data_IF_737250284383
#
_entry.id   IF_737250284383
#
_cell.length_a   1.000
_cell.length_b   1.000
_cell.length_c   1.000
_cell.angle_alpha   90.00
_cell.angle_beta   90.00
_cell.angle_gamma   90.00
#
_symmetry.space_group_name_H-M   'P 1'
#
loop_
_entity.id
_entity.type
_entity.pdbx_description
1 polymer ?
#
# COMPACT_ATOMS: atom_id res chain seq x y z
N UNK A 1 14.03 22.82 52.29
CA UNK A 1 12.66 22.16 52.52
C UNK A 1 11.90 22.92 51.52
N UNK A 2 11.30 22.26 50.10
CA UNK A 2 11.06 23.02 49.16
C UNK A 2 9.73 22.97 49.69
N UNK A 3 8.97 23.99 49.91
CA UNK A 3 7.32 24.42 50.40
C UNK A 3 6.40 23.49 49.63
N UNK A 4 5.41 23.39 49.99
CA UNK A 4 4.38 21.54 49.56
C UNK A 4 3.65 22.74 48.33
N UNK A 5 4.03 23.26 48.83
CA UNK A 5 2.56 24.82 47.76
C UNK A 5 3.26 24.79 46.35
N UNK A 6 4.68 25.26 46.43
CA UNK A 6 5.57 24.88 45.35
C UNK A 6 5.53 23.80 44.42
N UNK A 7 5.97 22.54 45.04
CA UNK A 7 5.63 21.00 44.90
C UNK A 7 4.68 20.64 44.18
N UNK A 8 3.10 21.35 44.45
CA UNK A 8 1.68 20.98 44.04
C UNK A 8 1.86 21.84 42.75
N UNK A 9 2.24 23.02 42.88
CA UNK A 9 2.30 24.30 41.38
C UNK A 9 3.33 23.60 40.18
N UNK A 10 4.10 22.66 40.72
CA UNK A 10 5.41 22.04 39.77
C UNK A 10 5.08 21.07 38.92
N UNK A 11 4.02 20.05 40.26
CA UNK A 11 3.34 19.06 39.85
C UNK A 11 2.21 19.21 38.62
N UNK A 12 1.17 20.47 39.15
CA UNK A 12 0.27 20.52 38.24
C UNK A 12 0.55 21.06 36.72
N UNK A 13 1.88 21.95 36.57
CA UNK A 13 2.55 22.12 35.48
C UNK A 13 3.05 20.83 34.45
N UNK A 14 3.64 19.81 35.15
CA UNK A 14 3.90 18.69 34.63
C UNK A 14 2.49 18.15 33.49
N UNK A 15 1.73 18.13 34.42
CA UNK A 15 -0.04 17.55 33.51
C UNK A 15 -0.27 17.99 32.84
N UNK A 16 0.30 19.81 32.31
CA UNK A 16 -0.31 20.15 31.32
C UNK A 16 0.70 20.39 30.00
N UNK A 17 1.98 19.40 30.05
CA UNK A 17 2.73 19.22 28.89
C UNK A 17 1.63 18.28 27.84
N UNK A 18 0.77 19.27 26.81
CA UNK A 18 0.48 18.47 25.41
C UNK A 18 1.52 18.10 24.69
N UNK A 19 1.70 16.80 24.44
CA UNK A 19 2.58 16.09 23.49
C UNK A 19 2.51 16.61 22.03
N UNK A 20 3.39 17.66 21.69
CA UNK A 20 3.27 18.22 20.26
C UNK A 20 4.30 16.96 19.28
N UNK A 21 2.94 16.27 18.41
CA UNK A 21 3.65 15.27 17.83
C UNK A 21 4.31 15.81 16.86
N UNK A 22 5.86 16.11 16.73
CA UNK A 22 6.21 16.61 15.29
C UNK A 22 6.56 15.16 14.50
N UNK A 23 6.08 15.72 13.39
CA UNK A 23 6.35 14.37 12.09
C UNK A 23 7.36 14.74 11.08
N UNK A 24 7.95 13.76 10.61
CA UNK A 24 9.57 13.99 9.74
C UNK A 24 9.28 14.18 8.63
N UNK A 25 10.03 14.78 7.89
CA UNK A 25 9.31 15.25 6.05
C UNK A 25 9.10 13.54 5.80
N UNK A 26 9.93 12.73 5.99
CA UNK A 26 9.98 11.16 5.51
C UNK A 26 8.43 10.83 5.79
N UNK A 27 7.86 11.26 6.43
CA UNK A 27 6.62 10.47 6.71
C UNK A 27 5.62 11.72 6.59
N UNK A 28 5.48 12.84 6.31
CA UNK A 28 4.99 13.48 5.52
C UNK A 28 4.83 13.82 3.86
N UNK A 29 5.88 13.32 3.22
CA UNK A 29 6.47 13.66 1.77
C UNK A 29 7.18 12.55 1.07
N UNK A 30 7.24 12.68 -0.20
CA UNK A 30 8.02 11.81 -1.25
C UNK A 30 8.55 12.54 -2.12
N UNK A 31 9.86 12.19 -2.67
CA UNK A 31 10.50 12.74 -3.60
C UNK A 31 9.74 12.62 -5.29
N UNK A 32 9.39 13.54 -5.88
CA UNK A 32 8.65 13.46 -7.19
C UNK A 32 9.49 13.00 -8.22
N UNK A 33 8.96 11.84 -8.86
CA UNK A 33 9.76 10.84 -9.46
C UNK A 33 10.58 9.50 -8.83
N UNK A 34 10.35 9.63 -7.88
CA UNK A 34 10.83 8.43 -6.95
C UNK A 34 9.58 7.79 -6.64
N UNK A 35 9.32 6.29 -7.55
CA UNK A 35 8.32 6.02 -7.12
C UNK A 35 8.66 4.51 -7.61
N UNK A 36 7.89 3.53 -7.29
CA UNK A 36 7.81 1.84 -7.29
C UNK A 36 7.11 1.92 -8.96
N UNK A 37 7.60 1.03 -9.52
CA UNK A 37 7.19 0.79 -11.10
C UNK A 37 6.92 -0.67 -11.20
N UNK A 38 5.66 -0.51 -11.76
CA UNK A 38 4.99 -2.44 -12.02
C UNK A 38 5.61 -2.73 -13.21
N UNK A 39 6.19 -4.03 -12.98
CA UNK A 39 6.44 -4.68 -14.21
C UNK A 39 5.51 -5.98 -14.33
N UNK A 40 5.37 -6.22 -15.90
CA UNK A 40 4.42 -7.30 -15.97
C UNK A 40 4.95 -8.30 -17.05
N UNK A 41 4.81 -9.20 -17.13
CA UNK A 41 5.66 -10.68 -17.98
C UNK A 41 4.42 -12.03 -18.43
N UNK A 42 4.86 -12.06 -18.95
CA UNK A 42 3.68 -13.44 -19.69
C UNK A 42 4.87 -14.41 -19.77
N UNK A 43 4.87 -15.85 -19.43
CA UNK A 43 5.66 -16.75 -18.97
C UNK A 43 4.81 -18.34 -19.29
N UNK A 44 5.91 -18.89 -19.00
CA UNK A 44 5.44 -20.50 -18.91
C UNK A 44 5.75 -21.14 -17.51
N UNK A 45 5.17 -21.47 -16.79
CA UNK A 45 5.78 -22.61 -15.94
C UNK A 45 5.52 -23.98 -16.03
N UNK A 46 6.90 -24.80 -16.36
CA UNK A 46 6.88 -26.39 -16.18
C UNK A 46 7.13 -27.08 -15.10
N UNK A 47 6.87 -28.33 -15.21
CA UNK A 47 7.22 -29.21 -14.04
C UNK A 47 5.81 -29.39 -13.68
N UNK A 48 4.50 -29.09 -14.15
CA UNK A 48 3.43 -29.37 -12.97
C UNK A 48 3.08 -30.91 -13.60
N UNK A 49 2.57 -31.35 -12.27
CA UNK A 49 2.15 -33.13 -12.25
C UNK A 49 0.48 -33.11 -13.17
N UNK A 50 0.68 -33.07 -13.93
CA UNK A 50 -0.78 -32.89 -14.48
C UNK A 50 -1.98 -31.99 -13.96
N UNK A 51 -1.51 -30.65 -13.72
CA UNK A 51 -2.20 -29.89 -13.28
C UNK A 51 -2.01 -28.74 -13.97
N UNK A 52 -1.06 -28.73 -14.78
CA UNK A 52 -1.64 -27.43 -16.20
C UNK A 52 -2.58 -27.26 -16.84
N UNK A 53 -2.31 -26.39 -17.67
CA UNK A 53 -3.68 -25.83 -18.26
C UNK A 53 -4.09 -27.10 -19.69
N UNK A 54 -5.41 -26.74 -19.93
CA UNK A 54 -5.66 -27.55 -20.81
C UNK A 54 -6.22 -26.59 -22.31
N UNK A 55 -6.06 -25.18 -22.31
CA UNK A 55 -6.44 -24.56 -23.40
C UNK A 55 -5.67 -24.57 -24.46
N UNK A 56 -5.92 -23.66 -25.16
CA UNK A 56 -5.42 -23.67 -27.01
C UNK A 56 -4.19 -22.88 -27.02
N UNK A 57 -4.33 -21.75 -25.78
CA UNK A 57 -3.22 -20.38 -26.04
C UNK A 57 -2.08 -20.86 -25.45
N UNK A 58 -2.43 -22.04 -24.41
CA UNK A 58 -0.90 -22.33 -23.43
C UNK A 58 -0.44 -23.46 -24.85
N UNK A 59 -0.25 -24.48 -25.80
CA UNK A 59 -0.39 -25.05 -26.40
C UNK A 59 0.78 -24.09 -27.53
N UNK A 60 0.15 -22.97 -27.55
CA UNK A 60 0.35 -22.01 -28.64
C UNK A 60 1.42 -21.42 -28.18
N UNK A 61 2.00 -20.68 -26.98
CA UNK A 61 2.96 -20.49 -26.10
C UNK A 61 4.07 -21.64 -26.21
N UNK A 62 3.35 -22.66 -25.70
CA UNK A 62 4.91 -23.61 -25.89
C UNK A 62 5.45 -23.68 -27.45
N UNK A 63 4.22 -24.03 -27.74
CA UNK A 63 5.21 -24.26 -29.31
C UNK A 63 6.22 -22.80 -30.16
N UNK A 64 5.45 -21.33 -29.39
CA UNK A 64 5.96 -20.42 -30.03
C UNK A 64 7.70 -20.43 -29.27
N UNK A 65 7.54 -20.58 -27.85
CA UNK A 65 8.94 -20.84 -26.96
C UNK A 65 10.00 -21.83 -27.48
N UNK A 66 9.22 -23.09 -27.49
CA UNK A 66 9.82 -24.00 -28.52
C UNK A 66 11.10 -24.21 -29.83
N UNK A 67 10.31 -23.24 -30.76
CA UNK A 67 10.55 -22.61 -31.84
C UNK A 67 11.50 -21.56 -31.68
N UNK A 68 11.97 -20.27 -30.66
CA UNK A 68 12.35 -19.31 -30.62
C UNK A 68 13.85 -20.33 -30.21
N UNK A 69 13.71 -21.42 -29.13
CA UNK A 69 14.65 -22.53 -28.89
C UNK A 69 15.20 -23.28 -30.33
N UNK A 70 14.98 -23.18 -31.67
CA UNK A 70 15.45 -23.88 -32.27
C UNK A 70 14.64 -24.97 -32.76
N UNK A 71 13.88 -25.74 -31.97
CA UNK A 71 12.50 -26.32 -31.85
C UNK A 71 11.53 -26.67 -32.73
N UNK A 72 11.18 -27.21 -33.59
CA UNK A 72 10.16 -27.08 -34.67
C UNK A 72 9.86 -28.08 -34.66
N UNK A 73 7.87 -28.08 -34.09
CA UNK A 73 6.65 -29.32 -34.35
C UNK A 73 6.23 -29.05 -35.50
N UNK A 74 5.66 -30.30 -36.08
CA UNK A 74 5.04 -30.03 -37.00
C UNK A 74 3.68 -30.01 -36.79
N UNK A 75 2.95 -29.25 -38.08
CA UNK A 75 2.27 -28.62 -38.08
C UNK A 75 0.92 -29.81 -37.30
N UNK A 76 -0.18 -29.42 -36.85
CA UNK A 76 -1.36 -30.57 -35.75
C UNK A 76 -0.75 -31.07 -34.78
N UNK A 77 0.43 -30.98 -34.10
CA UNK A 77 0.93 -31.49 -32.95
C UNK A 77 0.68 -30.47 -32.09
N UNK A 78 -0.27 -30.84 -31.40
CA UNK A 78 -0.17 -30.05 -29.86
C UNK A 78 0.36 -30.57 -28.96
N UNK A 79 1.05 -29.73 -28.33
CA UNK A 79 2.28 -30.08 -27.59
C UNK A 79 1.62 -30.25 -25.95
N UNK A 80 1.12 -31.47 -25.47
CA UNK A 80 0.31 -31.57 -24.25
C UNK A 80 0.35 -30.93 -22.87
N UNK A 81 -0.49 -30.13 -22.61
CA UNK A 81 -0.20 -29.00 -22.14
C UNK A 81 -0.05 -29.12 -20.84
N UNK A 82 -0.77 -30.17 -20.53
CA UNK A 82 -1.11 -31.00 -18.20
C UNK A 82 -0.01 -30.82 -17.78
N UNK A 83 1.39 -30.48 -18.23
CA UNK A 83 2.51 -30.16 -17.47
C UNK A 83 2.89 -28.82 -17.65
N UNK A 84 1.96 -28.06 -18.58
CA UNK A 84 2.53 -26.37 -18.66
C UNK A 84 1.75 -25.56 -18.39
N UNK A 85 1.73 -24.42 -17.82
CA UNK A 85 0.64 -23.74 -17.60
C UNK A 85 1.34 -22.27 -18.53
N UNK A 86 0.41 -21.81 -19.04
CA UNK A 86 0.49 -20.39 -19.27
C UNK A 86 0.06 -19.17 -18.01
N UNK A 87 1.50 -18.68 -17.96
CA UNK A 87 1.25 -17.28 -16.32
C UNK A 87 1.03 -16.21 -16.58
N UNK A 88 0.95 -15.39 -16.01
CA UNK A 88 0.77 -13.84 -15.79
C UNK A 88 2.16 -13.77 -14.87
N UNK A 89 2.98 -12.91 -14.77
CA UNK A 89 4.06 -12.58 -13.81
C UNK A 89 3.65 -11.15 -13.57
N UNK A 90 3.94 -10.73 -12.37
CA UNK A 90 3.68 -9.29 -11.58
C UNK A 90 5.07 -8.97 -10.67
N UNK A 91 5.96 -8.10 -11.02
CA UNK A 91 6.97 -7.59 -10.06
C UNK A 91 6.59 -6.37 -9.81
N UNK A 92 7.48 -5.56 -8.91
CA UNK A 92 7.74 -4.37 -8.01
C UNK A 92 9.00 -4.12 -8.01
N UNK A 93 9.23 -2.99 -9.24
CA UNK A 93 11.02 -2.59 -9.45
C UNK A 93 10.58 -1.17 -8.91
N UNK A 94 11.35 -1.33 -7.40
CA UNK A 94 11.73 -0.46 -6.57
C UNK A 94 12.74 0.49 -6.90
N UNK A 95 12.50 1.74 -6.32
CA UNK A 95 13.21 2.95 -6.76
C UNK A 95 14.82 2.71 -6.41
N UNK A 96 15.87 3.10 -6.96
CA UNK A 96 17.16 2.78 -6.85
C UNK A 96 17.44 1.55 -7.02
N UNK A 97 16.95 0.35 -7.17
CA UNK A 97 17.56 -0.53 -7.38
C UNK A 97 18.60 -0.83 -8.39
N UNK A 98 19.71 -1.25 -8.32
CA UNK A 98 20.78 -1.53 -9.15
C UNK A 98 20.37 -2.51 -10.43
N UNK A 99 21.74 -2.85 -11.39
CA UNK A 99 21.23 -3.77 -12.28
C UNK A 99 22.10 -4.95 -11.53
N UNK A 100 21.71 -6.14 -11.89
CA UNK A 100 22.20 -7.47 -11.13
C UNK A 100 21.96 -7.44 -9.91
N UNK A 101 20.57 -7.03 -9.22
CA UNK A 101 19.93 -6.83 -7.90
C UNK A 101 18.69 -7.68 -8.28
N UNK A 102 17.83 -8.33 -7.70
CA UNK A 102 16.80 -9.44 -7.67
C UNK A 102 15.86 -8.70 -6.84
N UNK A 103 14.53 -9.26 -7.17
CA UNK A 103 13.39 -8.46 -6.97
C UNK A 103 12.32 -10.01 -6.84
N UNK A 104 11.20 -9.98 -5.92
CA UNK A 104 10.54 -10.66 -5.87
C UNK A 104 9.48 -10.92 -7.12
N UNK A 105 8.83 -12.17 -7.19
CA UNK A 105 7.90 -12.22 -8.24
C UNK A 105 6.70 -13.21 -7.68
N UNK A 106 5.57 -12.46 -8.45
CA UNK A 106 4.28 -13.25 -8.45
C UNK A 106 3.65 -14.12 -9.74
N UNK A 107 3.71 -15.02 -9.33
CA UNK A 107 3.51 -15.40 -10.69
C UNK A 107 1.60 -16.44 -10.63
N UNK A 108 0.63 -16.29 -11.46
CA UNK A 108 -0.48 -16.72 -11.20
C UNK A 108 -0.63 -17.19 -12.81
N UNK A 109 -1.64 -18.18 -12.51
CA UNK A 109 -2.55 -18.56 -14.04
C UNK A 109 -3.26 -17.93 -14.84
N UNK A 110 -3.17 -17.88 -16.13
CA UNK A 110 -3.91 -16.76 -17.23
C UNK A 110 -4.95 -18.11 -17.60
N UNK A 111 -4.74 -19.72 -17.31
CA UNK A 111 -5.64 -20.58 -17.94
C UNK A 111 -6.55 -21.16 -16.76
N UNK A 112 -6.40 -22.54 -17.17
CA UNK A 112 -7.41 -23.63 -16.21
C UNK A 112 -6.46 -24.00 -15.65
N UNK A 113 -5.10 -24.15 -15.25
CA UNK A 113 -4.53 -25.17 -14.48
C UNK A 113 -4.77 -25.15 -13.10
N UNK A 114 -4.80 -26.09 -12.42
CA UNK A 114 -5.33 -25.99 -10.83
C UNK A 114 -4.52 -26.18 -10.02
N UNK A 115 -3.24 -26.00 -9.93
CA UNK A 115 -2.66 -26.12 -9.48
C UNK A 115 -0.69 -25.80 -9.84
N UNK A 116 -0.02 -24.47 -9.80
CA UNK A 116 1.34 -24.25 -9.86
C UNK A 116 2.25 -24.62 -9.18
N UNK A 117 1.98 -25.41 -8.09
CA UNK A 117 2.80 -26.09 -7.49
C UNK A 117 3.24 -27.12 -7.94
N UNK A 118 4.84 -27.10 -7.45
CA UNK A 118 5.83 -27.97 -8.13
C UNK A 118 6.53 -27.41 -9.31
N UNK A 119 6.06 -26.56 -9.94
CA UNK A 119 6.24 -25.94 -10.92
C UNK A 119 7.83 -25.23 -10.80
N UNK A 120 8.45 -24.59 -12.08
CA UNK A 120 9.27 -23.53 -12.61
C UNK A 120 9.33 -22.92 -13.60
N UNK A 121 8.69 -21.17 -13.35
CA UNK A 121 8.94 -20.57 -14.84
C UNK A 121 10.34 -20.49 -15.14
N UNK A 122 9.80 -20.40 -16.72
CA UNK A 122 10.61 -20.55 -17.40
C UNK A 122 11.55 -19.00 -17.73
N UNK A 123 12.48 -18.67 -18.21
CA UNK A 123 13.15 -17.41 -18.43
C UNK A 123 11.98 -16.49 -18.92
N UNK A 124 11.42 -15.63 -18.08
CA UNK A 124 10.38 -14.64 -18.87
C UNK A 124 10.83 -12.98 -18.99
N UNK A 125 10.93 -12.23 -19.82
CA UNK A 125 10.90 -11.11 -19.36
C UNK A 125 10.04 -10.25 -18.90
N UNK A 126 10.41 -9.11 -17.99
CA UNK A 126 9.09 -8.63 -17.14
C UNK A 126 9.13 -6.89 -17.98
N UNK A 127 8.11 -6.70 -18.67
CA UNK A 127 7.87 -5.36 -18.84
C UNK A 127 7.34 -3.80 -18.53
N UNK A 128 8.15 -2.65 -18.68
CA UNK A 128 7.24 -1.69 -17.74
C UNK A 128 6.13 -0.78 -18.59
N UNK A 129 5.01 -0.29 -18.11
CA UNK A 129 4.19 0.56 -18.76
C UNK A 129 4.96 0.71 -20.06
N UNK A 130 6.03 1.63 -20.62
CA UNK A 130 6.39 1.47 -22.08
C UNK A 130 6.99 0.87 -22.41
N UNK A 131 6.56 -0.72 -22.41
CA UNK A 131 6.73 -1.98 -23.09
C UNK A 131 8.25 -2.34 -23.21
N UNK A 132 9.26 -1.45 -22.20
CA UNK A 132 11.04 -2.01 -22.40
C UNK A 132 11.22 -3.23 -20.84
N UNK A 133 11.92 -3.99 -21.32
CA UNK A 133 12.06 -4.64 -20.73
C UNK A 133 13.05 -4.41 -19.15
N UNK A 134 12.56 -4.40 -18.37
CA UNK A 134 13.81 -3.86 -16.68
C UNK A 134 13.94 -5.15 -15.85
N UNK A 135 13.61 -6.20 -15.98
CA UNK A 135 13.88 -7.41 -15.91
C UNK A 135 13.62 -9.06 -16.33
N UNK A 136 14.29 -9.97 -15.57
CA UNK A 136 14.08 -11.09 -16.25
C UNK A 136 13.85 -11.84 -15.00
N UNK A 137 12.50 -13.04 -15.53
CA UNK A 137 12.21 -13.28 -14.29
C UNK A 137 12.66 -15.14 -14.35
N UNK A 138 12.53 -15.91 -13.66
CA UNK A 138 13.33 -17.24 -13.44
C UNK A 138 12.88 -17.63 -12.39
N UNK A 139 12.61 -19.08 -12.26
CA UNK A 139 12.89 -20.41 -10.97
C UNK A 139 11.57 -20.89 -10.49
N UNK A 140 11.51 -21.58 -9.55
CA UNK A 140 10.58 -22.29 -8.89
C UNK A 140 9.94 -21.61 -8.08
N UNK A 141 8.50 -22.25 -8.05
CA UNK A 141 7.52 -21.41 -7.56
C UNK A 141 7.09 -22.11 -6.02
N UNK A 142 7.37 -21.36 -5.20
CA UNK A 142 6.46 -21.63 -3.73
C UNK A 142 5.05 -21.00 -3.53
N UNK A 143 4.31 -22.40 -4.03
CA UNK A 143 2.74 -22.12 -3.77
C UNK A 143 2.26 -22.41 -2.23
N UNK A 144 1.86 -21.82 -1.72
CA UNK A 144 1.09 -21.66 -0.27
C UNK A 144 -0.26 -22.21 -0.59
N UNK A 145 -1.31 -22.68 -0.89
CA UNK A 145 -2.48 -22.98 -1.77
C UNK A 145 -2.54 -24.52 -1.91
N UNK A 146 -3.18 -25.51 -0.91
CA UNK A 146 -3.56 -26.89 -0.92
C UNK A 146 -4.93 -27.45 -1.03
N UNK A 147 -5.01 -27.80 -2.50
CA UNK A 147 -6.32 -28.76 -2.97
C UNK A 147 -5.96 -30.39 -2.88
N UNK A 148 -6.71 -30.70 -1.64
CA UNK A 148 -6.68 -32.09 -1.40
C UNK A 148 -8.40 -32.45 -1.56
N UNK A 149 -8.14 -33.41 -2.48
CA UNK A 149 -9.78 -34.67 -2.41
C UNK A 149 -9.73 -35.79 -1.67
N UNK A 150 -10.97 -36.17 -1.00
CA UNK A 150 -10.72 -37.32 -0.50
C UNK A 150 -11.80 -38.16 -1.27
N UNK A 151 -11.32 -39.37 -1.38
CA UNK A 151 -11.89 -40.13 -2.21
C UNK A 151 -13.52 -40.62 -2.28
N UNK A 152 -14.31 -40.44 -1.23
CA UNK A 152 -15.90 -40.12 -0.88
C UNK A 152 -16.70 -38.58 -1.70
N UNK A 153 -15.87 -37.86 -2.40
CA UNK A 153 -16.07 -36.94 -2.98
C UNK A 153 -15.84 -35.28 -2.42
N UNK A 154 -15.17 -35.27 -1.35
CA UNK A 154 -15.30 -33.67 0.23
C UNK A 154 -13.88 -33.38 -0.85
N UNK A 155 -14.15 -32.44 -1.22
CA UNK A 155 -12.89 -31.34 -1.21
C UNK A 155 -12.75 -30.26 -0.60
N UNK A 156 -11.11 -30.52 -0.21
CA UNK A 156 -10.71 -29.24 1.03
C UNK A 156 -9.89 -28.42 0.00
N UNK A 157 -10.03 -27.28 -0.03
CA UNK A 157 -9.21 -26.49 -0.43
C UNK A 157 -8.61 -25.12 0.78
N UNK A 158 -7.80 -25.09 0.55
CA UNK A 158 -6.71 -24.54 1.35
C UNK A 158 -5.90 -23.24 0.77
N UNK A 159 -5.89 -21.55 0.71
CA UNK A 159 -5.22 -20.94 -0.40
C UNK A 159 -5.54 -21.09 -1.43
N UNK A 160 -5.09 -20.51 -2.47
CA UNK A 160 -4.89 -20.21 -4.08
C UNK A 160 -4.22 -21.14 -4.69
N UNK A 161 -4.14 -22.52 -5.05
CA UNK A 161 -3.20 -23.32 -5.31
C UNK A 161 -2.78 -23.04 -7.02
N UNK A 162 -3.38 -21.86 -7.87
CA UNK A 162 -2.68 -21.51 -8.91
C UNK A 162 -2.69 -19.93 -8.80
N UNK A 163 -1.66 -20.01 -8.04
CA UNK A 163 -0.81 -18.77 -7.40
C UNK A 163 0.45 -18.87 -6.69
N UNK A 164 1.36 -18.37 -6.90
CA UNK A 164 2.87 -18.80 -6.10
C UNK A 164 4.17 -17.60 -6.77
N UNK A 165 4.86 -17.49 -5.46
CA UNK A 165 5.61 -16.33 -5.36
C UNK A 165 7.09 -17.02 -5.77
N UNK A 166 8.11 -16.39 -6.46
CA UNK A 166 9.58 -16.75 -6.50
C UNK A 166 9.96 -15.67 -5.52
N UNK A 167 10.57 -15.80 -4.51
CA UNK A 167 11.55 -14.61 -3.96
C UNK A 167 13.02 -14.60 -4.72
N UNK A 168 13.09 -13.41 -4.73
CA UNK A 168 14.24 -12.56 -5.88
C UNK A 168 14.24 -13.69 -6.90
N UNK A 169 12.90 -14.17 -7.73
CA UNK A 169 12.94 -14.65 -9.14
C UNK A 169 13.34 -13.73 -10.19
N UNK A 170 13.26 -12.32 -9.53
CA UNK A 170 13.96 -11.53 -11.47
C UNK A 170 14.85 -10.71 -10.71
N UNK A 171 16.11 -10.87 -12.11
CA UNK A 171 17.62 -10.12 -11.65
C UNK A 171 16.84 -8.90 -12.99
N UNK A 172 17.12 -7.69 -12.39
CA UNK A 172 17.47 -6.71 -12.79
C UNK A 172 18.30 -6.26 -14.00
N UNK A 173 17.85 -5.54 -15.17
CA UNK A 173 18.39 -5.87 -16.66
C UNK A 173 18.73 -4.30 -16.93
N UNK A 174 17.29 -3.60 -16.43
CA UNK A 174 17.14 -1.99 -16.68
C UNK A 174 17.13 -1.09 -15.73
N UNK A 175 18.21 -0.36 -15.29
CA UNK A 175 17.64 0.82 -14.32
C UNK A 175 16.14 1.97 -14.78
N UNK A 176 15.43 2.55 -13.86
CA UNK A 176 14.76 3.46 -14.11
C UNK A 176 15.43 4.71 -14.12
N UNK A 177 15.28 5.52 -14.63
CA UNK A 177 15.75 6.71 -15.09
C UNK A 177 15.18 7.40 -13.62
N UNK A 178 15.86 8.28 -13.10
CA UNK A 178 14.89 9.29 -11.57
C UNK A 178 15.67 10.55 -11.73
N UNK A 179 14.33 11.54 -11.48
CA UNK A 179 15.11 12.91 -11.41
C UNK A 179 16.62 13.56 -10.19
N UNK A 180 16.08 12.18 -9.19
CA UNK A 180 17.27 12.42 -8.10
C UNK A 180 18.67 12.60 -8.31
N UNK A 181 18.99 12.14 -9.96
CA UNK A 181 19.96 11.96 -10.26
C UNK A 181 20.59 13.33 -11.17
N UNK A 182 19.53 14.06 -11.34
CA UNK A 182 19.65 14.51 -12.68
C UNK A 182 18.48 16.57 -12.04
N UNK A 183 19.55 17.40 -12.08
CA UNK A 183 18.88 18.59 -11.66
C UNK A 183 19.03 19.76 -10.50
N UNK A 184 18.80 21.12 -10.53
CA UNK A 184 18.99 21.92 -9.52
C UNK A 184 18.62 21.98 -8.15
N UNK A 185 17.93 20.93 -8.77
CA UNK A 185 16.44 21.21 -7.57
C UNK A 185 15.31 19.91 -7.54
N UNK A 186 14.91 19.54 -6.70
CA UNK A 186 14.32 18.44 -6.64
C UNK A 186 12.76 19.07 -6.01
N UNK A 187 11.68 18.14 -5.82
CA UNK A 187 10.37 17.97 -6.01
C UNK A 187 10.03 17.26 -4.75
N UNK A 188 9.42 18.03 -3.66
CA UNK A 188 8.92 17.12 -2.88
C UNK A 188 7.28 17.05 -2.57
N UNK A 189 6.64 15.78 -2.33
CA UNK A 189 5.41 16.00 -2.80
C UNK A 189 4.63 15.57 -1.54
N UNK A 190 3.75 16.18 -0.91
CA UNK A 190 3.05 15.72 0.43
C UNK A 190 2.20 14.75 0.30
N UNK A 191 1.66 13.75 1.23
CA UNK A 191 0.85 12.28 0.87
C UNK A 191 -0.04 13.11 0.98
N UNK A 192 -0.33 14.20 1.67
CA UNK A 192 -1.69 14.70 1.62
C UNK A 192 -1.45 16.08 1.31
N UNK A 193 -2.35 16.42 0.31
CA UNK A 193 -2.26 18.05 -0.25
C UNK A 193 -2.99 19.19 0.83
N UNK A 194 -2.19 19.80 1.81
CA UNK A 194 -2.37 20.98 2.69
C UNK A 194 -1.60 22.05 2.25
N UNK A 195 -2.17 23.53 2.17
CA UNK A 195 -1.05 24.40 2.34
C UNK A 195 -0.58 24.98 3.64
N UNK A 196 -1.25 24.51 4.71
CA UNK A 196 -0.99 24.87 6.21
C UNK A 196 0.53 23.96 6.02
N UNK A 197 0.84 22.86 5.68
CA UNK A 197 1.96 21.32 5.94
C UNK A 197 2.37 22.41 5.00
N UNK A 198 2.17 22.48 3.85
CA UNK A 198 3.25 22.49 3.05
C UNK A 198 4.01 24.58 2.98
N UNK A 199 3.38 25.07 3.57
CA UNK A 199 4.06 26.30 4.21
C UNK A 199 4.59 25.93 5.42
N UNK A 200 4.62 25.17 6.47
CA UNK A 200 5.61 24.95 7.22
C UNK A 200 6.48 23.86 7.04
N UNK A 201 6.51 23.46 6.39
CA UNK A 201 7.40 22.53 5.52
C UNK A 201 8.49 23.21 5.13
N UNK A 202 8.10 24.42 4.22
CA UNK A 202 9.26 25.19 3.40
C UNK A 202 9.64 26.02 4.40
N UNK A 203 9.50 26.46 5.66
CA UNK A 203 9.71 27.24 6.53
C UNK A 203 10.84 26.60 7.57
N UNK A 204 10.51 24.99 7.85
CA UNK A 204 11.16 24.09 8.73
C UNK A 204 13.09 23.80 7.67
N UNK A 205 12.27 23.69 6.51
CA UNK A 205 13.72 23.50 5.86
C UNK A 205 14.39 25.16 5.24
N UNK A 206 13.74 26.12 5.42
CA UNK A 206 14.67 27.47 4.95
C UNK A 206 15.27 28.06 6.47
N UNK A 207 14.49 27.21 7.84
CA UNK A 207 15.58 27.65 8.80
C UNK A 207 16.40 26.88 8.95
N UNK A 208 16.64 26.00 8.63
CA UNK A 208 17.39 24.70 8.94
C UNK A 208 18.71 24.88 7.91
N UNK A 209 18.40 24.79 6.57
CA UNK A 209 19.44 24.95 5.10
C UNK A 209 19.75 26.55 4.75
N UNK A 210 18.87 27.33 5.85
CA UNK A 210 18.84 28.39 4.90
C UNK A 210 18.06 29.44 3.91
N UNK A 211 17.85 30.93 4.38
CA UNK A 211 16.43 31.28 3.28
C UNK A 211 17.10 30.94 1.64
N UNK A 212 15.36 30.68 1.29
CA UNK A 212 15.79 30.21 -0.20
C UNK A 212 16.14 29.13 -0.86
N UNK A 213 16.77 27.78 0.53
CA UNK A 213 16.63 26.34 0.18
C UNK A 213 15.80 25.80 -0.58
N UNK A 214 14.28 26.14 -0.09
CA UNK A 214 13.23 25.73 -0.35
C UNK A 214 11.46 26.84 -0.45
N UNK A 215 10.74 26.47 -1.21
CA UNK A 215 9.90 27.14 -1.62
C UNK A 215 8.30 25.87 -1.84
N UNK A 216 7.47 26.42 -1.44
CA UNK A 216 5.96 26.01 -2.00
C UNK A 216 5.58 26.16 -3.65
N UNK A 217 5.11 25.14 -4.12
CA UNK A 217 4.90 25.68 -5.15
C UNK A 217 3.15 25.69 -5.68
N UNK A 218 3.11 24.88 -4.53
CA UNK A 218 1.34 24.16 -4.49
C UNK A 218 1.43 23.72 -3.27
N UNK A 219 -0.06 23.28 -2.81
CA UNK A 219 -0.21 22.80 -1.41
C UNK A 219 -0.07 21.51 -1.17
N UNK A 220 0.79 20.87 -2.36
CA UNK A 220 1.14 19.53 -2.45
C UNK A 220 2.79 19.24 -2.68
N UNK A 221 3.16 20.50 -3.99
CA UNK A 221 4.45 20.11 -4.12
C UNK A 221 5.49 21.21 -3.69
N UNK A 222 6.43 21.11 -2.83
CA UNK A 222 7.71 21.75 -2.79
C UNK A 222 9.01 21.86 -3.26
N UNK A 223 9.72 22.88 -4.24
CA UNK A 223 10.36 23.09 -4.63
C UNK A 223 11.73 23.28 -3.79
N UNK A 224 12.81 22.00 -3.56
CA UNK A 224 13.92 22.26 -2.55
C UNK A 224 15.13 22.36 -3.99
N UNK A 225 15.76 23.40 -3.68
CA UNK A 225 16.84 23.81 -4.07
C UNK A 225 18.19 22.30 -3.16
N UNK A 226 19.03 21.59 -4.56
CA UNK A 226 19.44 20.54 -3.98
C UNK A 226 20.83 20.85 -4.35
N UNK A 227 22.23 20.43 -3.70
CA UNK A 227 24.02 20.13 -4.26
C UNK A 227 24.18 19.55 -5.77
N UNK A 228 24.47 20.47 -6.53
CA UNK A 228 25.01 19.73 -7.69
C UNK A 228 25.95 18.17 -7.63
N UNK A 229 25.98 18.34 -6.82
CA UNK A 229 27.39 17.30 -6.12
C UNK A 229 26.86 16.61 -5.93
N UNK A 230 26.47 15.04 -6.60
CA UNK A 230 25.97 13.80 -6.22
C UNK A 230 26.75 12.98 -4.52
N UNK A 231 27.36 13.29 -4.42
CA UNK A 231 28.34 12.70 -3.17
C UNK A 231 27.35 13.63 -1.90
N UNK A 232 27.37 15.07 -2.16
CA UNK A 232 26.31 15.85 -1.02
C UNK A 232 24.87 15.63 -1.04
N UNK A 233 24.15 15.25 -2.31
CA UNK A 233 22.91 14.85 -2.08
C UNK A 233 22.07 13.86 -1.61
N UNK A 234 22.71 12.88 -1.03
CA UNK A 234 22.69 11.84 -0.31
C UNK A 234 22.73 12.10 1.33
N UNK A 235 23.82 12.49 1.68
CA UNK A 235 23.63 13.51 3.12
C UNK A 235 22.43 14.87 2.83
N UNK A 236 22.44 15.81 2.34
CA UNK A 236 21.60 16.76 2.01
C UNK A 236 19.90 16.06 2.01
N UNK A 237 19.59 15.06 1.96
CA UNK A 237 18.41 14.95 1.61
C UNK A 237 17.83 13.71 2.89
N UNK A 238 18.84 13.26 3.33
CA UNK A 238 18.95 12.76 4.86
C UNK A 238 18.90 13.65 5.44
N UNK A 239 19.22 14.87 5.59
CA UNK A 239 18.98 15.66 6.67
C UNK A 239 17.64 16.58 6.40
N UNK A 240 17.15 16.55 5.21
CA UNK A 240 15.90 17.20 4.90
C UNK A 240 14.60 16.01 5.05
N UNK A 241 14.86 15.14 5.00
CA UNK A 241 14.01 14.16 5.39
C UNK A 241 13.86 13.64 7.05
N UNK A 242 14.66 14.25 7.56
CA UNK A 242 14.78 13.75 9.64
C UNK A 242 14.42 14.79 9.99
N UNK A 243 13.74 16.63 9.27
CA UNK A 243 13.68 17.66 9.87
C UNK A 243 12.25 17.22 10.49
N UNK A 244 11.92 18.05 11.47
CA UNK A 244 10.41 17.91 12.16
C UNK A 244 9.55 18.93 11.91
N UNK A 245 8.33 18.69 11.84
CA UNK A 245 7.37 19.87 11.78
C UNK A 245 6.29 18.95 12.45
N UNK A 246 5.32 20.54 12.71
CA UNK A 246 3.77 19.55 12.78
C UNK A 246 2.78 19.96 11.80
N UNK A 247 2.46 19.10 11.54
CA UNK A 247 1.64 19.53 10.37
C UNK A 247 0.07 20.07 10.36
N UNK A 248 -0.45 20.72 9.30
CA UNK A 248 -1.63 21.30 9.40
C UNK A 248 -2.81 20.17 10.10
N UNK A 249 -3.33 20.75 10.39
CA UNK A 249 -4.93 19.83 11.16
C UNK A 249 -5.16 19.29 9.68
N UNK A 250 -5.57 17.62 9.64
CA UNK A 250 -6.26 17.08 8.83
C UNK A 250 -7.97 17.41 8.93
N UNK A 251 -8.07 17.37 7.23
CA UNK A 251 -9.49 17.62 7.12
C UNK A 251 -10.48 16.40 7.95
N UNK A 252 -11.28 16.58 8.31
CA UNK A 252 -12.53 16.00 9.04
C UNK A 252 -13.40 15.08 8.08
N UNK A 253 -12.41 14.00 8.74
CA UNK A 253 -13.43 12.80 7.48
C UNK A 253 -13.53 11.25 8.09
N UNK A 254 -14.78 10.50 7.76
CA UNK A 254 -15.35 9.39 8.07
C UNK A 254 -14.68 8.29 7.16
N UNK A 255 -13.83 7.41 7.55
CA UNK A 255 -13.72 6.13 6.66
C UNK A 255 -14.79 4.62 7.31
N UNK A 256 -14.87 4.09 6.24
CA UNK A 256 -15.50 2.76 6.42
C UNK A 256 -15.11 1.70 6.28
N UNK A 257 -14.50 0.83 6.57
CA UNK A 257 -14.11 -0.56 6.10
C UNK A 257 -15.33 -1.59 5.91
N UNK A 258 -15.97 -1.86 4.37
CA UNK A 258 -17.17 -2.77 4.77
C UNK A 258 -16.74 -4.52 4.69
N UNK A 259 -15.21 -4.65 4.96
CA UNK A 259 -14.64 -5.69 5.11
C UNK A 259 -14.81 -6.35 6.61
N UNK A 260 -14.95 -5.58 7.39
CA UNK A 260 -14.58 -5.60 8.91
C UNK A 260 -15.88 -4.97 9.75
N UNK A 261 -16.51 -4.07 9.18
CA UNK A 261 -17.44 -3.35 9.51
C UNK A 261 -17.08 -2.11 10.76
N UNK A 262 -15.62 -1.65 10.53
CA UNK A 262 -14.52 -0.61 10.94
C UNK A 262 -15.03 0.47 10.64
N UNK A 263 -15.38 1.52 11.38
CA UNK A 263 -15.87 2.78 11.19
C UNK A 263 -14.89 3.94 12.23
N UNK A 264 -14.05 4.63 10.97
CA UNK A 264 -13.15 5.52 12.18
C UNK A 264 -13.39 6.73 11.88
N UNK A 265 -13.92 7.91 12.96
CA UNK A 265 -14.28 9.21 12.69
C UNK A 265 -13.61 10.27 13.18
N UNK A 266 -12.88 11.13 12.22
CA UNK A 266 -11.91 12.06 11.95
C UNK A 266 -12.63 13.33 13.73
N UNK A 267 -11.16 13.58 14.37
CA UNK A 267 -11.46 14.62 14.95
C UNK A 267 -12.62 15.90 15.06
N UNK A 268 -12.54 16.03 13.83
CA UNK A 268 -13.32 17.59 13.17
C UNK A 268 -14.40 17.07 12.79
N UNK A 269 -15.25 15.88 12.62
CA UNK A 269 -16.12 15.68 12.07
C UNK A 269 -17.67 15.73 12.77
N UNK A 270 -18.16 16.81 11.93
CA UNK A 270 -19.60 17.18 12.69
C UNK A 270 -21.17 16.22 11.49
N UNK A 271 -21.61 15.61 12.18
CA UNK A 271 -22.79 14.84 11.75
C UNK A 271 -23.89 15.19 11.79
N UNK A 272 -24.71 15.45 11.29
CA UNK A 272 -26.23 16.01 10.78
C UNK A 272 -26.74 14.40 10.96
N UNK A 273 -27.91 14.42 11.69
CA UNK A 273 -28.52 13.03 10.99
C UNK A 273 -28.99 12.32 9.60
N UNK A 274 -28.30 11.25 9.46
CA UNK A 274 -28.18 10.80 7.92
C UNK A 274 -28.26 9.08 8.47
N UNK A 275 -29.32 8.55 7.29
CA UNK A 275 -29.08 7.07 7.08
C UNK A 275 -28.38 7.19 5.98
N UNK A 276 -27.75 6.43 6.00
CA UNK A 276 -26.75 5.80 4.70
C UNK A 276 -26.67 4.19 4.69
N UNK A 277 -27.19 4.07 3.31
CA UNK A 277 -27.01 2.11 3.59
C UNK A 277 -25.76 2.00 2.00
N UNK A 278 -24.81 1.09 2.22
CA UNK A 278 -24.57 0.08 1.06
C UNK A 278 -24.27 -1.15 1.00
N UNK A 279 -24.80 -1.58 0.19
CA UNK A 279 -24.22 -3.51 0.30
C UNK A 279 -25.22 -3.95 1.78
N UNK A 280 -25.01 -4.76 2.12
CA UNK A 280 -25.28 -5.25 3.74
C UNK A 280 -25.18 -4.44 5.02
N UNK A 281 -24.81 -2.91 5.21
CA UNK A 281 -24.59 -2.57 5.68
C UNK A 281 -25.32 -1.06 6.23
N UNK A 282 -26.06 -0.74 7.46
CA UNK A 282 -26.81 -0.05 7.49
C UNK A 282 -26.11 1.14 8.47
N UNK A 283 -25.44 2.65 8.24
CA UNK A 283 -25.00 2.85 9.26
C UNK A 283 -26.58 4.62 9.88
N UNK A 284 -27.08 4.51 10.94
CA UNK A 284 -27.99 5.48 11.21
C UNK A 284 -27.64 5.96 12.56
N UNK A 285 -27.40 7.64 12.84
CA UNK A 285 -26.71 8.67 12.89
C UNK A 285 -28.01 9.37 13.63
N UNK A 286 -28.31 8.97 14.63
CA UNK A 286 -30.10 10.08 15.44
C UNK A 286 -29.46 10.98 16.20
N UNK A 287 -30.09 12.10 16.33
CA UNK A 287 -29.47 13.45 17.37
C UNK A 287 -30.97 12.88 18.18
N UNK A 288 -30.37 12.38 19.44
CA UNK A 288 -31.23 12.77 20.89
C UNK A 288 -31.53 14.10 21.48
N UNK A 289 -31.88 15.31 21.26
CA UNK A 289 -31.99 16.68 21.89
C UNK A 289 -32.12 16.27 23.33
N UNK A 290 -31.05 16.33 24.53
CA UNK A 290 -31.19 16.21 25.79
C UNK A 290 -31.45 17.64 26.48
N UNK A 291 -32.89 17.76 27.03
CA UNK A 291 -33.00 19.29 27.73
C UNK A 291 -32.64 19.09 28.98
N UNK A 292 -31.80 19.83 29.59
CA UNK A 292 -30.70 20.06 30.88
C UNK A 292 -31.86 21.97 31.07
N UNK A 293 -33.11 21.74 31.74
CA UNK A 293 -33.92 22.08 32.77
C UNK A 293 -33.07 22.51 34.29
N UNK A 294 -32.92 23.72 34.53
CA UNK A 294 -32.62 23.82 35.71
C UNK A 294 -34.38 23.88 36.88
N UNK A 295 -34.26 23.56 37.94
CA UNK A 295 -35.88 23.57 38.60
C UNK A 295 -35.97 24.67 38.86
N UNK A 296 -37.46 24.92 38.79
CA UNK A 296 -38.20 26.55 38.54
C UNK A 296 -37.53 27.66 39.71
N UNK A 297 -36.80 27.78 40.67
CA UNK A 297 -36.36 28.74 41.13
C UNK A 297 -34.62 28.50 41.42
N UNK A 298 -34.47 28.07 40.66
CA UNK A 298 -32.31 27.70 40.62
C UNK A 298 -32.09 28.94 39.43
N UNK A 299 -33.09 29.82 38.86
CA UNK A 299 -32.55 31.47 37.84
C UNK A 299 -31.48 30.66 37.04
N UNK A 300 -31.72 29.46 36.24
CA UNK A 300 -30.81 29.30 35.03
C UNK A 300 -31.48 29.11 34.11
N UNK A 301 -30.75 28.97 32.73
CA UNK A 301 -31.71 29.18 31.93
C UNK A 301 -31.53 27.68 31.23
N UNK A 302 -32.48 27.04 30.56
CA UNK A 302 -32.94 26.01 29.96
C UNK A 302 -31.62 25.68 28.34
N UNK A 303 -30.84 25.11 28.58
CA UNK A 303 -29.67 24.33 28.03
C UNK A 303 -30.44 23.17 26.79
N UNK A 304 -30.47 23.30 25.33
CA UNK A 304 -30.45 22.15 24.56
C UNK A 304 -29.16 21.79 24.47
N UNK A 305 -28.66 20.39 24.74
CA UNK A 305 -27.76 19.81 24.35
C UNK A 305 -27.54 18.58 23.60
N UNK A 306 -27.16 18.96 22.08
CA UNK A 306 -26.97 17.62 21.00
C UNK A 306 -25.91 16.86 21.47
N UNK A 307 -27.06 14.92 21.51
CA UNK A 307 -26.31 13.93 21.84
C UNK A 307 -26.30 12.98 20.69
N UNK A 308 -25.95 12.65 20.39
CA UNK A 308 -25.47 11.35 19.27
C UNK A 308 -25.42 10.12 19.15
N UNK A 309 -26.73 9.65 19.11
CA UNK A 309 -26.14 7.92 19.27
C UNK A 309 -26.34 7.29 17.73
N UNK A 310 -24.59 6.47 18.22
CA UNK A 310 -24.62 6.27 16.87
C UNK A 310 -24.92 4.52 16.32
N UNK A 311 -25.83 4.09 15.51
CA UNK A 311 -26.11 2.41 15.56
C UNK A 311 -26.00 1.63 14.21
N UNK A 312 -25.34 0.69 14.19
CA UNK A 312 -24.60 0.47 12.80
C UNK A 312 -25.12 -1.12 13.12
N UNK A 313 -25.76 -1.52 11.99
CA UNK A 313 -26.28 -3.10 11.98
C UNK A 313 -25.26 -3.76 10.88
N UNK A 314 -25.11 -5.07 10.89
CA UNK A 314 -24.74 -5.74 9.86
C UNK A 314 -25.10 -7.05 10.30
N UNK A 315 -25.72 -7.68 9.11
CA UNK A 315 -26.74 -8.54 8.99
C UNK A 315 -24.92 -10.31 9.32
N UNK A 316 -25.71 -10.85 10.20
CA UNK A 316 -24.55 -11.28 11.02
C UNK A 316 -23.86 -12.60 10.29
N UNK A 317 -22.23 -12.50 9.59
CA UNK A 317 -21.39 -13.35 9.33
C UNK A 317 -21.20 -14.62 10.73
N UNK A 318 -21.55 -15.42 10.77
CA UNK A 318 -20.65 -16.68 12.11
C UNK A 318 -19.55 -17.04 12.02
N UNK A 319 -18.99 -16.10 12.91
CA UNK A 319 -17.58 -16.50 12.96
C UNK A 319 -17.44 -17.44 14.16
N UNK A 320 -16.76 -18.52 13.59
CA UNK A 320 -16.22 -19.72 14.75
C UNK A 320 -14.86 -19.10 15.66
N UNK A 321 -14.99 -19.39 16.82
CA UNK A 321 -13.92 -18.80 17.56
C UNK A 321 -13.24 -20.53 17.86
N UNK A 322 -11.70 -20.38 17.45
CA UNK A 322 -10.95 -21.37 17.71
C UNK A 322 -10.10 -21.46 18.88
N UNK A 323 -10.45 -21.81 20.37
CA UNK A 323 -9.24 -21.77 20.90
C UNK A 323 -8.04 -22.94 20.69
N UNK A 324 -6.99 -21.98 20.75
CA UNK A 324 -5.39 -22.36 20.88
C UNK A 324 -5.51 -22.63 22.40
N UNK A 325 -5.02 -23.69 22.77
CA UNK A 325 -4.21 -23.99 24.44
C UNK A 325 -3.15 -23.71 24.29
#
# INVERSE_FOLDING_TARGET
MMNIKTFLITIFLLVFTTVVQAERIKDLASIAGVRDNQLVGYGLVVGLNGSGDKTKFTGQSLRSYLREMGVNLPPGVDPKSKNVAAVAIHAVLTPFTKLGQTIDVNVSSLGDAKSLRGGSLIMTPLKGADGQIYAMAQGNLLVGGLAAGAGDGSRVTVNIPSSGRIPNGATIERTVPNSFSSGEHLILNLHQADFTTASRLTDAINHTLGKGTARSIDAASIKVNAPLDLNQRVPFFSLVENLELTPGEPTAKVVINSRTGTIVIGQHVRLSPVAVTHGNLSVTISANTEVSQPNAFAGGQTAITPNYDIEVSEEHSRMFLFKTG
#
